data_IF_581253962943
#
_entry.id   IF_581253962943
#
_cell.length_a   1.000
_cell.length_b   1.000
_cell.length_c   1.000
_cell.angle_alpha   90.00
_cell.angle_beta   90.00
_cell.angle_gamma   90.00
#
_symmetry.space_group_name_H-M   'P 1'
#
loop_
_entity.id
_entity.type
_entity.pdbx_description
1 polymer ?
#
# COMPACT_ATOMS: atom_id res chain seq x y z
N UNK A 1 21.13 15.17 -6.31
CA UNK A 1 21.28 13.41 -6.99
C UNK A 1 20.89 13.13 -8.14
N UNK A 2 21.48 11.92 -8.56
CA UNK A 2 20.99 11.87 -9.96
C UNK A 2 19.68 10.28 -9.50
N UNK A 3 18.81 10.61 -10.29
CA UNK A 3 17.61 9.91 -10.10
C UNK A 3 17.85 8.97 -11.33
N UNK A 4 18.17 7.61 -10.54
CA UNK A 4 18.65 6.80 -11.58
C UNK A 4 17.54 6.16 -12.53
N UNK A 5 17.89 6.10 -13.87
CA UNK A 5 16.74 5.31 -15.08
C UNK A 5 17.55 4.45 -15.87
N UNK A 6 16.32 3.59 -16.71
CA UNK A 6 16.37 2.46 -17.26
C UNK A 6 16.25 1.17 -16.95
N UNK A 7 17.12 0.44 -17.00
CA UNK A 7 16.53 -0.91 -16.92
C UNK A 7 17.08 -1.49 -15.21
N UNK A 8 16.47 -1.11 -14.42
CA UNK A 8 16.36 -1.29 -13.01
C UNK A 8 15.44 -1.88 -11.98
N UNK A 9 16.76 -2.79 -11.26
CA UNK A 9 15.53 -3.17 -10.13
C UNK A 9 16.35 -3.01 -8.78
N UNK A 10 14.87 -2.56 -7.96
CA UNK A 10 15.00 -2.20 -7.06
C UNK A 10 14.91 -3.28 -5.46
N UNK A 11 14.75 -3.05 -4.67
CA UNK A 11 14.93 -3.94 -3.29
C UNK A 11 14.75 -2.68 -1.74
N UNK A 12 13.28 -3.40 -1.42
CA UNK A 12 12.87 -2.59 -0.02
C UNK A 12 12.76 -3.17 1.37
N UNK A 13 13.29 -2.44 2.01
CA UNK A 13 13.51 -2.80 3.33
C UNK A 13 12.86 -2.31 4.71
N UNK A 14 11.95 -3.05 5.42
CA UNK A 14 11.99 -2.78 6.78
C UNK A 14 12.94 -3.53 7.91
N UNK A 15 13.60 -2.05 8.63
CA UNK A 15 15.02 -2.88 9.13
C UNK A 15 15.85 -2.92 8.43
N UNK A 16 16.38 -4.51 8.79
CA UNK A 16 17.47 -5.41 7.61
C UNK A 16 16.66 -6.43 7.29
N UNK A 17 15.05 -6.37 7.44
CA UNK A 17 14.13 -7.32 6.43
C UNK A 17 13.85 -7.04 4.77
N UNK A 18 14.78 -8.20 3.64
CA UNK A 18 13.55 -7.70 2.58
C UNK A 18 12.34 -7.75 2.70
N UNK A 19 11.79 -6.65 1.91
CA UNK A 19 10.51 -6.87 2.02
C UNK A 19 9.64 -6.87 0.88
N UNK A 20 10.45 -6.50 -0.48
CA UNK A 20 10.11 -6.41 -1.70
C UNK A 20 11.40 -5.87 -3.08
N UNK A 21 10.97 -6.87 -3.64
CA UNK A 21 11.92 -6.49 -5.23
C UNK A 21 10.92 -6.37 -5.66
N UNK A 22 11.24 -5.38 -6.87
CA UNK A 22 10.51 -4.83 -8.36
C UNK A 22 11.65 -4.23 -9.39
N UNK A 23 11.00 -4.11 -10.60
CA UNK A 23 11.79 -3.45 -11.86
C UNK A 23 10.94 -2.34 -11.99
N UNK A 24 12.03 -1.50 -12.78
CA UNK A 24 11.41 -0.45 -13.51
C UNK A 24 12.11 -0.06 -14.29
N UNK A 25 11.66 0.49 -16.03
CA UNK A 25 12.25 1.66 -16.88
C UNK A 25 11.96 2.91 -16.80
N UNK A 26 11.73 3.11 -15.37
CA UNK A 26 11.23 4.60 -15.27
C UNK A 26 12.29 5.06 -14.05
N UNK A 27 12.21 6.55 -14.12
CA UNK A 27 13.10 7.00 -13.64
C UNK A 27 12.63 5.88 -11.98
N UNK A 28 13.56 5.46 -11.16
CA UNK A 28 13.41 5.12 -9.78
C UNK A 28 12.86 5.94 -8.62
N UNK A 29 13.15 6.86 -8.96
CA UNK A 29 11.75 8.00 -7.79
C UNK A 29 11.06 7.87 -8.16
N UNK A 30 10.37 8.48 -9.33
CA UNK A 30 9.17 7.93 -9.73
C UNK A 30 7.70 6.85 -9.79
N UNK A 31 8.82 5.34 -10.41
CA UNK A 31 8.41 4.55 -9.53
C UNK A 31 8.09 4.25 -8.24
N UNK A 32 9.26 4.14 -6.93
CA UNK A 32 9.33 4.22 -5.89
C UNK A 32 7.78 5.27 -5.19
N UNK A 33 7.46 6.17 -5.71
CA UNK A 33 6.90 7.38 -5.16
C UNK A 33 5.07 6.65 -6.16
N UNK A 34 4.98 6.47 -7.25
CA UNK A 34 3.84 5.54 -7.63
C UNK A 34 3.43 4.65 -6.73
N UNK A 35 4.68 3.67 -6.38
CA UNK A 35 4.11 2.38 -4.84
C UNK A 35 3.47 3.03 -3.67
N UNK A 36 4.60 3.82 -3.63
CA UNK A 36 4.21 4.50 -2.37
C UNK A 36 2.68 5.24 -1.81
N UNK A 37 2.50 5.96 -2.95
CA UNK A 37 1.30 7.19 -3.01
C UNK A 37 -0.34 6.27 -3.96
N UNK A 38 0.29 4.91 -3.78
CA UNK A 38 -1.38 4.19 -3.90
C UNK A 38 -2.27 4.54 -2.91
N UNK A 39 -3.10 4.44 -3.40
CA UNK A 39 -4.28 4.49 -2.44
C UNK A 39 -4.48 3.29 -1.53
N UNK A 40 -4.80 3.73 0.00
CA UNK A 40 -4.52 3.05 1.41
C UNK A 40 -5.06 1.74 0.93
N UNK A 41 -6.39 1.56 0.21
CA UNK A 41 -6.73 0.26 0.53
C UNK A 41 -5.60 -0.76 -0.79
N UNK A 42 -5.12 -0.10 -1.47
CA UNK A 42 -4.13 -0.80 -2.93
C UNK A 42 -2.60 -0.61 -2.01
N UNK A 43 -1.97 -0.16 -0.94
CA UNK A 43 -1.01 0.07 -0.79
C UNK A 43 -0.72 -1.26 0.31
N UNK A 44 0.40 -2.20 -0.74
CA UNK A 44 1.38 -3.18 0.28
C UNK A 44 2.94 -2.20 0.51
N UNK A 45 3.08 -1.60 0.38
CA UNK A 45 4.08 -1.13 1.01
C UNK A 45 3.95 0.12 2.22
N UNK A 46 4.25 -0.19 3.36
CA UNK A 46 3.98 0.79 4.39
C UNK A 46 5.30 1.80 4.58
N UNK A 47 5.31 3.00 3.70
CA UNK A 47 6.53 3.98 3.82
C UNK A 47 6.59 4.21 5.18
N UNK A 48 6.24 4.17 6.13
CA UNK A 48 6.38 4.66 7.24
C UNK A 48 7.48 3.32 8.20
N UNK A 49 7.55 2.02 7.80
CA UNK A 49 8.07 1.06 8.14
C UNK A 49 9.43 1.03 7.17
N UNK A 50 9.48 1.76 5.99
CA UNK A 50 10.97 1.61 4.92
C UNK A 50 11.64 2.53 5.34
N UNK A 51 12.93 1.57 5.73
CA UNK A 51 14.70 1.98 6.43
C UNK A 51 15.47 2.10 4.88
N UNK A 52 15.24 1.63 4.54
CA UNK A 52 16.66 1.10 3.09
C UNK A 52 16.11 0.99 1.81
N UNK A 53 15.78 1.66 0.94
CA UNK A 53 15.81 1.49 -0.53
C UNK A 53 17.02 0.87 -1.56
N UNK A 54 17.45 0.05 -1.76
CA UNK A 54 18.59 -0.37 -3.03
C UNK A 54 18.01 -0.55 -4.33
N UNK A 55 19.14 -0.33 -5.31
CA UNK A 55 19.47 -0.67 -7.03
C UNK A 55 20.39 -1.10 -7.09
N UNK A 56 19.77 -1.86 -8.76
CA UNK A 56 21.02 -2.41 -9.04
C UNK A 56 20.54 -1.67 -10.48
N UNK A 57 21.45 -1.40 -11.65
CA UNK A 57 21.38 -1.04 -13.12
C UNK A 57 21.55 -2.43 -14.15
N UNK A 58 20.99 -2.49 -15.40
CA UNK A 58 21.30 -3.57 -16.02
C UNK A 58 21.31 -3.03 -17.28
N UNK A 59 22.20 -3.35 -18.52
CA UNK A 59 22.48 -3.12 -19.73
C UNK A 59 21.27 -3.27 -20.26
N UNK A 60 20.42 -4.73 -20.52
CA UNK A 60 19.54 -5.15 -20.94
C UNK A 60 18.05 -5.25 -20.14
N UNK A 61 17.28 -5.15 -21.17
CA UNK A 61 15.23 -5.69 -20.52
C UNK A 61 15.76 -6.77 -19.75
N UNK A 62 15.92 -7.42 -20.84
CA UNK A 62 16.06 -9.12 -20.95
C UNK A 62 17.22 -9.94 -19.14
N UNK A 63 18.38 -9.15 -18.95
CA UNK A 63 18.93 -9.08 -17.81
C UNK A 63 18.22 -8.89 -16.53
N UNK A 64 17.95 -7.89 -16.48
CA UNK A 64 16.69 -7.03 -15.43
C UNK A 64 15.71 -8.10 -15.19
N UNK A 65 15.02 -8.31 -15.96
CA UNK A 65 14.22 -9.67 -16.29
C UNK A 65 14.31 -11.18 -15.29
N UNK A 66 15.45 -11.35 -15.86
CA UNK A 66 16.17 -12.57 -15.46
C UNK A 66 16.79 -12.48 -13.54
N UNK A 67 17.12 -11.51 -13.44
CA UNK A 67 17.30 -11.14 -12.16
C UNK A 67 16.40 -11.24 -11.11
N UNK A 68 15.59 -10.35 -11.63
CA UNK A 68 13.69 -10.42 -10.94
C UNK A 68 13.88 -11.67 -10.52
N UNK A 69 13.47 -12.32 -11.44
CA UNK A 69 12.68 -14.08 -11.40
C UNK A 69 13.64 -14.66 -9.77
N UNK A 70 14.52 -14.59 -10.71
CA UNK A 70 16.24 -14.85 -9.89
C UNK A 70 15.89 -15.14 -8.76
N UNK A 71 16.20 -13.35 -7.82
CA UNK A 71 16.41 -12.83 -6.87
C UNK A 71 14.78 -13.20 -6.07
N UNK A 72 13.95 -13.28 -6.72
CA UNK A 72 12.05 -12.65 -5.79
C UNK A 72 12.49 -14.59 -5.74
N UNK A 73 12.96 -15.54 -6.30
CA UNK A 73 13.13 -17.04 -5.76
C UNK A 73 14.38 -17.01 -4.83
N UNK A 74 15.20 -16.28 -4.87
CA UNK A 74 15.92 -16.72 -4.13
C UNK A 74 16.01 -16.49 -3.03
N UNK A 75 15.61 -15.09 -2.58
CA UNK A 75 15.22 -14.32 -0.72
C UNK A 75 13.83 -14.49 -0.52
N UNK A 76 12.69 -14.84 -1.82
CA UNK A 76 11.64 -14.79 -1.37
C UNK A 76 10.37 -14.06 -0.14
N UNK A 77 11.06 -12.65 -1.28
CA UNK A 77 10.36 -11.07 0.29
C UNK A 77 8.76 -11.55 0.17
N UNK A 78 9.23 -11.11 1.16
CA UNK A 78 7.23 -11.20 1.56
C UNK A 78 5.88 -10.89 0.76
N UNK A 79 6.38 -9.46 0.45
CA UNK A 79 5.56 -8.47 0.21
C UNK A 79 5.43 -8.98 -1.78
N UNK A 80 6.43 -10.08 -2.13
CA UNK A 80 5.90 -10.31 -3.23
C UNK A 80 5.13 -11.23 -3.70
N UNK A 81 3.83 -11.25 -4.40
CA UNK A 81 3.00 -12.40 -4.64
C UNK A 81 3.05 -13.43 -5.76
N UNK A 82 3.58 -12.48 -6.80
CA UNK A 82 3.78 -12.95 -8.28
C UNK A 82 5.22 -13.66 -8.16
N UNK A 83 5.64 -14.95 -9.18
CA UNK A 83 6.89 -14.98 -9.95
C UNK A 83 7.30 -16.05 -8.77
N UNK A 84 6.85 -16.09 -7.77
CA UNK A 84 7.31 -17.12 -6.72
C UNK A 84 7.22 -18.58 -6.88
N UNK A 85 8.12 -19.09 -7.03
CA UNK A 85 8.37 -20.52 -7.01
C UNK A 85 8.53 -21.24 -5.63
N UNK A 86 7.96 -22.75 -5.38
CA UNK A 86 7.87 -23.53 -4.21
C UNK A 86 9.06 -23.89 -4.13
N UNK A 87 9.77 -24.58 -5.39
CA UNK A 87 10.99 -25.32 -5.26
C UNK A 87 12.21 -24.06 -4.71
N UNK A 88 13.38 -25.14 -4.99
CA UNK A 88 14.71 -24.29 -4.59
C UNK A 88 15.17 -23.90 -6.17
N UNK A 89 16.27 -22.90 -6.31
CA UNK A 89 16.86 -22.78 -7.36
C UNK A 89 17.90 -23.39 -7.41
N UNK A 90 18.26 -24.32 -8.92
CA UNK A 90 19.05 -25.24 -9.22
C UNK A 90 20.75 -24.22 -9.88
N UNK A 91 20.25 -22.97 -10.19
CA UNK A 91 21.26 -22.29 -11.02
C UNK A 91 21.48 -21.29 -10.07
N UNK A 92 22.98 -20.74 -9.97
CA UNK A 92 23.43 -19.43 -9.75
C UNK A 92 23.62 -18.30 -10.55
N UNK A 93 23.55 -17.29 -10.38
CA UNK A 93 23.87 -16.20 -11.24
C UNK A 93 24.81 -15.32 -10.37
N UNK A 94 25.71 -14.57 -11.58
CA UNK A 94 26.69 -13.65 -10.37
C UNK A 94 25.98 -12.74 -10.07
N UNK A 95 26.69 -11.92 -8.52
CA UNK A 95 26.27 -11.03 -7.94
C UNK A 95 26.28 -9.64 -8.78
N UNK A 96 24.70 -8.62 -8.44
CA UNK A 96 25.05 -7.64 -9.04
C UNK A 96 25.41 -6.56 -8.00
N UNK A 97 25.87 -5.06 -8.40
CA UNK A 97 26.38 -4.44 -7.47
C UNK A 97 25.12 -3.53 -7.13
N UNK A 98 25.04 -3.36 -5.99
CA UNK A 98 23.64 -2.64 -5.17
C UNK A 98 23.97 -1.51 -4.57
N UNK A 99 23.35 -0.28 -4.75
CA UNK A 99 23.75 0.84 -4.92
C UNK A 99 22.44 1.60 -3.81
N UNK A 100 22.92 2.38 -2.77
CA UNK A 100 21.94 2.92 -1.74
C UNK A 100 20.86 3.95 -2.84
N UNK A 101 19.64 4.09 -2.74
CA UNK A 101 19.10 5.43 -3.16
C UNK A 101 18.10 5.93 -2.19
N UNK A 102 18.36 7.67 -2.45
CA UNK A 102 18.06 8.47 -1.23
C UNK A 102 17.72 9.60 -2.32
N UNK A 103 16.54 10.19 -1.46
CA UNK A 103 15.75 11.49 -1.81
C UNK A 103 15.56 12.59 -1.07
N UNK A 104 15.75 13.58 -1.46
CA UNK A 104 15.99 14.80 -0.17
C UNK A 104 14.32 14.85 -0.36
N UNK A 105 13.16 14.25 -0.57
CA UNK A 105 11.90 14.25 -1.01
C UNK A 105 11.26 13.04 0.10
N UNK A 106 12.02 12.46 0.81
CA UNK A 106 11.64 11.26 1.91
C UNK A 106 10.59 11.55 2.90
N UNK A 107 11.21 12.44 3.68
CA UNK A 107 10.44 12.94 4.44
C UNK A 107 9.08 13.71 4.46
N UNK A 108 9.08 14.80 3.09
CA UNK A 108 7.94 15.03 2.33
C UNK A 108 6.90 13.83 2.50
N UNK A 109 7.16 13.05 1.54
CA UNK A 109 6.16 11.60 1.29
C UNK A 109 5.74 10.98 2.41
N UNK A 110 6.81 11.26 3.50
CA UNK A 110 6.69 10.21 5.17
C UNK A 110 4.98 10.65 5.66
N UNK A 111 5.27 12.37 5.39
CA UNK A 111 4.08 12.91 6.40
C UNK A 111 2.75 13.17 5.67
N UNK A 112 2.76 13.30 3.84
CA UNK A 112 1.95 13.61 2.67
C UNK A 112 1.38 12.00 3.13
N UNK A 113 1.65 11.06 3.50
CA UNK A 113 0.69 9.76 3.39
C UNK A 113 0.35 9.08 4.60
N UNK A 114 1.23 9.82 6.30
CA UNK A 114 0.63 9.86 7.30
C UNK A 114 -0.80 10.18 7.28
N UNK A 115 -0.49 11.97 6.54
CA UNK A 115 -2.16 12.54 6.83
C UNK A 115 -2.67 11.91 6.12
N UNK A 116 -2.83 11.12 4.54
CA UNK A 116 -3.73 10.45 4.25
C UNK A 116 -4.25 9.00 4.43
N UNK A 117 -3.39 8.15 5.31
CA UNK A 117 -3.49 6.81 5.78
C UNK A 117 -4.59 7.44 7.24
N UNK A 118 -4.18 8.59 7.85
CA UNK A 118 -4.88 8.86 9.11
C UNK A 118 -6.18 9.50 8.95
N UNK A 119 -6.55 10.66 7.74
CA UNK A 119 -7.93 10.48 7.12
C UNK A 119 -9.04 9.37 7.21
N UNK A 120 -7.72 8.49 5.80
CA UNK A 120 -8.62 7.00 5.75
C UNK A 120 -8.90 6.44 6.74
N UNK A 121 -8.26 5.87 7.91
CA UNK A 121 -8.37 5.56 9.03
C UNK A 121 -10.08 6.42 9.98
N UNK A 122 -10.14 7.39 10.09
CA UNK A 122 -11.01 8.22 10.67
C UNK A 122 -12.08 7.73 9.87
N UNK A 123 -12.53 7.84 8.63
CA UNK A 123 -13.80 7.30 7.97
C UNK A 123 -14.16 6.20 7.91
N UNK A 124 -13.36 5.14 8.19
CA UNK A 124 -13.32 3.77 8.59
C UNK A 124 -14.20 3.87 9.51
N UNK A 125 -13.51 4.15 10.85
CA UNK A 125 -14.08 4.31 12.17
C UNK A 125 -15.62 5.09 12.44
N UNK A 126 -15.99 6.30 11.64
CA UNK A 126 -17.00 6.51 11.14
C UNK A 126 -18.06 5.71 10.99
N UNK A 127 -17.72 4.87 9.81
CA UNK A 127 -18.61 4.23 8.71
C UNK A 127 -18.97 3.06 10.08
N UNK A 128 -17.56 2.29 10.86
CA UNK A 128 -18.34 1.10 11.34
C UNK A 128 -18.69 1.68 12.53
N UNK A 129 -18.75 3.20 13.03
CA UNK A 129 -19.53 3.64 14.07
C UNK A 129 -21.14 3.71 14.14
N UNK A 130 -21.63 4.46 12.77
CA UNK A 130 -23.11 4.56 12.42
C UNK A 130 -23.48 3.19 12.39
N UNK A 131 -22.52 1.62 11.54
CA UNK A 131 -23.22 0.77 11.25
C UNK A 131 -23.60 0.22 12.68
N UNK A 132 -22.81 -0.09 13.63
CA UNK A 132 -23.17 -0.18 15.29
C UNK A 132 -24.26 0.22 15.52
N UNK A 133 -24.71 1.54 15.35
CA UNK A 133 -25.19 2.76 15.78
C UNK A 133 -26.62 2.64 15.14
N UNK A 134 -27.39 1.79 13.94
CA UNK A 134 -27.85 1.37 13.28
C UNK A 134 -28.42 0.23 13.76
N UNK A 135 -27.31 -1.11 14.05
CA UNK A 135 -27.71 -2.29 14.42
C UNK A 135 -28.66 -1.51 16.49
N UNK A 136 -28.32 -1.05 17.06
CA UNK A 136 -28.45 -0.77 18.18
C UNK A 136 -30.22 0.14 17.96
N UNK A 137 -29.85 0.76 17.02
CA UNK A 137 -31.34 1.74 16.68
C UNK A 137 -32.48 0.54 16.28
N UNK A 138 -31.93 -0.25 15.40
CA UNK A 138 -32.84 -1.27 14.77
C UNK A 138 -33.55 -2.31 16.20
N UNK A 139 -32.76 -2.33 16.70
CA UNK A 139 -33.02 -3.50 17.78
C UNK A 139 -33.93 -2.77 19.38
N UNK A 140 -33.73 -1.63 18.99
CA UNK A 140 -34.54 -0.73 20.21
C UNK A 140 -36.03 -0.41 19.31
N UNK A 141 -35.98 -0.33 18.28
CA UNK A 141 -37.77 -0.59 17.34
C UNK A 141 -38.21 -1.79 17.74
N UNK A 142 -37.42 -2.84 17.25
CA UNK A 142 -37.95 -4.17 17.44
C UNK A 142 -38.85 -4.73 18.78
N UNK A 143 -38.09 -3.83 19.92
CA UNK A 143 -38.11 -4.25 21.19
C UNK A 143 -39.40 -2.99 22.06
N UNK A 144 -39.69 -2.01 21.15
CA UNK A 144 -40.47 -1.50 21.12
C UNK A 144 -39.82 -0.17 22.51
N UNK A 145 -38.78 0.46 22.07
CA UNK A 145 -38.11 0.77 22.83
C UNK A 145 -38.47 2.56 22.27
N UNK A 146 -38.35 2.47 20.84
CA UNK A 146 -38.91 4.00 20.42
C UNK A 146 -39.94 3.51 19.31
N UNK A 147 -40.43 4.51 19.03
CA UNK A 147 -41.72 4.68 17.68
C UNK A 147 -41.18 4.45 16.11
N UNK A 148 -42.38 4.01 15.70
CA UNK A 148 -41.37 4.19 13.81
C UNK A 148 -41.43 5.72 14.01
N UNK A 149 -41.78 6.80 14.32
CA UNK A 149 -41.83 8.14 13.48
C UNK A 149 -40.01 8.04 14.01
N UNK A 150 -39.79 7.69 14.92
CA UNK A 150 -38.10 8.06 15.40
C UNK A 150 -37.42 7.31 15.01
N UNK A 151 -37.62 6.08 14.26
CA UNK A 151 -36.76 5.24 13.69
C UNK A 151 -36.45 5.87 12.59
N UNK A 152 -37.89 6.11 11.97
CA UNK A 152 -37.55 6.73 10.46
C UNK A 152 -37.02 7.95 10.43
N UNK A 153 -37.11 8.54 11.41
CA UNK A 153 -36.46 9.51 11.06
C UNK A 153 -34.76 9.63 11.40
N UNK A 154 -34.41 8.59 12.12
CA UNK A 154 -33.02 8.33 12.51
C UNK A 154 -32.51 7.82 11.16
N UNK A 155 -33.36 6.80 10.66
CA UNK A 155 -33.09 6.16 8.99
C UNK A 155 -32.57 7.03 7.76
N UNK A 156 -33.71 8.13 8.06
CA UNK A 156 -33.38 9.27 6.88
C UNK A 156 -31.99 9.90 7.09
N UNK A 157 -31.23 10.54 8.37
CA UNK A 157 -30.61 10.95 8.97
C UNK A 157 -28.56 10.23 9.20
N UNK A 158 -29.43 8.78 9.00
CA UNK A 158 -28.26 8.12 8.63
C UNK A 158 -27.97 7.75 7.70
N UNK A 159 -28.83 7.49 6.70
CA UNK A 159 -28.78 7.27 4.94
C UNK A 159 -27.73 8.54 4.31
N UNK A 160 -28.17 9.71 4.91
CA UNK A 160 -27.17 10.87 4.42
C UNK A 160 -25.83 10.23 4.64
N UNK A 161 -25.89 10.24 6.24
CA UNK A 161 -24.60 10.26 6.48
C UNK A 161 -23.89 9.08 5.79
N UNK A 162 -24.00 8.60 5.74
CA UNK A 162 -23.43 6.99 5.12
C UNK A 162 -23.21 7.06 3.82
N UNK A 163 -23.88 8.11 2.92
CA UNK A 163 -23.74 8.50 1.32
C UNK A 163 -22.77 9.60 1.41
N UNK A 164 -22.23 10.13 2.58
CA UNK A 164 -21.49 11.44 2.78
C UNK A 164 -20.06 10.67 3.03
N UNK A 165 -20.26 9.90 4.30
CA UNK A 165 -18.81 8.83 4.14
C UNK A 165 -18.45 8.34 2.98
N UNK A 166 -19.01 6.99 2.69
CA UNK A 166 -18.91 6.56 1.03
C UNK A 166 -18.17 7.48 0.11
N UNK A 167 -18.84 8.43 -0.24
CA UNK A 167 -18.27 9.59 -1.32
C UNK A 167 -17.00 9.87 -0.50
N UNK A 168 -16.48 10.15 0.27
CA UNK A 168 -15.54 10.32 0.89
C UNK A 168 -14.40 9.10 0.85
N UNK A 169 -14.98 8.28 1.15
CA UNK A 169 -14.16 6.85 1.61
C UNK A 169 -13.63 6.39 -0.35
N UNK A 170 -14.09 7.02 -1.60
CA UNK A 170 -13.94 6.86 -2.89
C UNK A 170 -12.95 7.72 -3.27
N UNK A 171 -12.61 8.88 -2.46
CA UNK A 171 -11.64 9.30 -2.89
C UNK A 171 -10.12 8.05 -2.33
N UNK A 172 -10.30 7.35 -1.30
CA UNK A 172 -9.18 6.63 -1.08
C UNK A 172 -8.88 5.51 -2.00
N UNK A 173 -10.29 4.73 -2.64
CA UNK A 173 -10.10 3.37 -3.47
C UNK A 173 -9.82 3.57 -4.62
#
# INVERSE_FOLDING_TARGET
MANPQGYILYRIYYGDDLVYLGRTKQPLQSRIRGHLFKKPMHRSIAINLVTKIEYAEFQTEADMNLYEIYFINLWKPPLNIDDKCRDALTVSLPDVEWKTFTTPLWDKWKKEIEKTDKAYQMRKQEKAALQEMDRVMRRKFHQGEISEAEYEEYCEKSCDKEQEIDLSLYDFI
#
